data_IF_259644878533
#
_entry.id   IF_259644878533
#
_cell.length_a   1.000
_cell.length_b   1.000
_cell.length_c   1.000
_cell.angle_alpha   90.00
_cell.angle_beta   90.00
_cell.angle_gamma   90.00
#
_symmetry.space_group_name_H-M   'P 1'
#
loop_
_entity.id
_entity.type
_entity.pdbx_description
1 polymer ?
#
# COMPACT_ATOMS: atom_id res chain seq x y z
N UNK A 1 -37.64 -0.41 -6.36
CA UNK A 1 -37.10 0.84 -5.63
C UNK A 1 -35.29 0.71 -5.59
N UNK A 2 -34.84 1.06 -6.84
CA UNK A 2 -33.35 1.14 -6.74
C UNK A 2 -32.75 2.01 -6.00
N UNK A 3 -32.24 1.82 -4.23
CA UNK A 3 -31.26 2.43 -3.72
C UNK A 3 -30.31 2.55 -4.09
N UNK A 4 -30.05 3.82 -4.76
CA UNK A 4 -28.20 3.94 -4.93
C UNK A 4 -27.49 3.83 -4.13
N UNK A 5 -26.42 4.18 -4.68
CA UNK A 5 -24.73 3.81 -3.49
C UNK A 5 -25.36 4.49 -2.30
N UNK A 6 -25.31 4.25 -0.97
CA UNK A 6 -24.90 4.90 0.38
C UNK A 6 -23.54 6.13 -0.16
N UNK A 7 -23.71 7.40 0.34
CA UNK A 7 -22.79 7.85 0.32
C UNK A 7 -21.57 7.15 1.63
N UNK A 8 -21.99 6.64 2.44
CA UNK A 8 -20.49 5.91 3.52
C UNK A 8 -20.48 4.89 2.57
N UNK A 9 -20.86 4.10 1.66
CA UNK A 9 -20.26 3.04 0.86
C UNK A 9 -19.01 3.18 -0.28
N UNK A 10 -19.72 4.67 -0.75
CA UNK A 10 -18.53 5.29 -1.57
C UNK A 10 -17.46 5.91 -1.24
N UNK A 11 -17.73 6.77 0.18
CA UNK A 11 -16.34 6.52 0.76
C UNK A 11 -15.76 5.38 1.33
N UNK A 12 -16.20 4.90 1.97
CA UNK A 12 -15.23 3.40 2.05
C UNK A 12 -14.67 2.64 1.03
N UNK A 13 -15.20 2.96 -0.06
CA UNK A 13 -14.85 2.17 -1.87
C UNK A 13 -13.46 2.65 -1.81
N UNK A 14 -13.68 4.29 -1.82
CA UNK A 14 -12.70 5.36 -1.59
C UNK A 14 -11.30 4.93 -0.71
N UNK A 15 -11.78 4.75 0.61
CA UNK A 15 -10.36 4.08 1.32
C UNK A 15 -10.01 3.25 1.12
N UNK A 16 -10.80 2.02 0.86
CA UNK A 16 -10.46 1.07 0.64
C UNK A 16 -9.24 0.99 -0.59
N UNK A 17 -9.77 1.46 -1.78
CA UNK A 17 -8.93 2.15 -3.13
C UNK A 17 -7.68 2.46 -2.84
N UNK A 18 -7.19 3.59 -2.03
CA UNK A 18 -6.44 4.34 -1.62
C UNK A 18 -5.55 3.63 -0.58
N UNK A 19 -6.22 3.10 0.18
CA UNK A 19 -5.79 2.30 0.67
C UNK A 19 -4.92 0.68 -0.01
N UNK A 20 -5.16 0.38 -0.73
CA UNK A 20 -4.37 -0.77 -1.74
C UNK A 20 -3.46 -0.09 -2.67
N UNK A 21 -3.71 1.14 -3.30
CA UNK A 21 -3.15 1.85 -4.11
C UNK A 21 -1.67 1.86 -3.04
N UNK A 22 -1.76 3.03 -1.98
CA UNK A 22 -0.44 3.00 -1.17
C UNK A 22 0.22 1.42 -0.79
N UNK A 23 -0.37 0.29 -0.77
CA UNK A 23 0.13 -0.86 -0.28
C UNK A 23 0.64 -1.66 -1.47
N UNK A 24 0.03 -1.80 -2.56
CA UNK A 24 0.84 -1.84 -3.98
C UNK A 24 2.01 -1.29 -4.47
N UNK A 25 1.79 0.14 -4.80
CA UNK A 25 2.79 0.80 -5.31
C UNK A 25 3.87 0.61 -4.70
N UNK A 26 4.42 0.46 -3.58
CA UNK A 26 5.68 0.62 -3.16
C UNK A 26 6.61 -0.55 -3.43
N UNK A 27 5.74 -1.75 -3.85
CA UNK A 27 6.51 -3.06 -4.91
C UNK A 27 7.21 -2.70 -5.53
N UNK A 28 6.77 -1.51 -6.82
CA UNK A 28 7.04 -1.23 -7.81
C UNK A 28 8.44 -0.44 -7.54
N UNK A 29 8.42 0.22 -6.42
CA UNK A 29 9.73 1.58 -5.92
C UNK A 29 10.54 0.78 -5.69
N UNK A 30 10.55 -0.29 -4.65
CA UNK A 30 11.75 -1.38 -3.89
C UNK A 30 13.37 -0.63 -5.10
N UNK A 31 13.17 -0.96 -6.39
CA UNK A 31 14.91 -0.57 -6.77
C UNK A 31 15.00 0.86 -6.75
N UNK A 32 14.22 2.06 -7.05
CA UNK A 32 14.41 3.35 -6.59
C UNK A 32 14.97 3.34 -4.71
N UNK A 33 13.79 3.06 -4.59
CA UNK A 33 14.13 3.02 -2.48
C UNK A 33 15.70 2.22 -2.27
N UNK A 34 16.14 1.54 -3.13
CA UNK A 34 17.21 0.89 -2.59
C UNK A 34 18.33 1.78 -3.20
N UNK A 35 18.04 2.07 -4.54
CA UNK A 35 19.30 3.36 -5.05
C UNK A 35 19.50 4.19 -4.23
N UNK A 36 18.36 4.93 -3.76
CA UNK A 36 18.04 6.02 -2.71
C UNK A 36 18.75 6.10 -1.52
N UNK A 37 18.80 4.84 -1.13
CA UNK A 37 19.08 4.29 1.13
C UNK A 37 20.53 3.87 0.10
N UNK A 38 21.33 3.48 -0.73
CA UNK A 38 22.03 3.11 -0.91
C UNK A 38 22.13 1.86 0.18
N UNK A 39 21.06 0.56 -0.31
CA UNK A 39 20.94 -0.56 0.05
C UNK A 39 20.85 -2.08 -0.90
N UNK A 40 20.83 -2.74 -0.44
CA UNK A 40 20.85 -3.96 -1.17
C UNK A 40 19.39 -3.94 -1.43
N UNK A 41 18.76 -4.49 -3.00
CA UNK A 41 17.46 -5.24 -2.88
C UNK A 41 17.10 -5.52 -2.38
N UNK A 42 17.50 -7.18 -1.53
CA UNK A 42 16.91 -7.87 -0.69
C UNK A 42 16.60 -6.67 0.94
N UNK A 43 17.71 -6.26 1.19
CA UNK A 43 16.95 -5.05 1.99
C UNK A 43 16.06 -4.24 2.04
N UNK A 44 16.45 -3.10 1.08
CA UNK A 44 14.93 -3.18 0.80
C UNK A 44 13.72 -3.41 0.67
N UNK A 45 13.33 -5.07 0.05
CA UNK A 45 12.33 -5.27 0.33
C UNK A 45 12.46 -6.05 1.52
N UNK A 46 12.72 -6.07 2.40
CA UNK A 46 12.58 -6.37 3.93
C UNK A 46 12.16 -5.28 4.54
N UNK A 47 12.46 -3.95 4.77
CA UNK A 47 11.41 -3.10 4.93
C UNK A 47 10.37 -2.92 5.06
N UNK A 48 10.10 -3.31 3.41
CA UNK A 48 9.11 -3.49 3.09
C UNK A 48 8.14 -4.82 3.81
N UNK A 49 8.71 -5.90 3.93
CA UNK A 49 7.90 -6.76 5.15
C UNK A 49 7.86 -6.49 6.13
N UNK A 50 8.86 -5.51 6.86
CA UNK A 50 8.28 -5.41 8.37
C UNK A 50 7.14 -4.56 8.08
N UNK A 51 7.31 -3.60 7.28
CA UNK A 51 6.11 -2.83 7.48
C UNK A 51 4.94 -3.38 7.69
N UNK A 52 4.68 -4.52 6.46
CA UNK A 52 3.48 -5.32 6.20
C UNK A 52 3.34 -5.56 7.37
N UNK A 53 4.32 -6.29 7.92
CA UNK A 53 3.61 -7.17 9.73
C UNK A 53 3.82 -6.67 10.51
N UNK A 54 3.95 -5.18 10.42
CA UNK A 54 3.29 -3.77 11.67
C UNK A 54 2.20 -3.48 11.51
N UNK A 55 1.36 -3.46 10.25
CA UNK A 55 0.01 -3.59 9.79
C UNK A 55 -0.73 -4.62 10.02
N UNK A 56 -0.16 -5.50 9.78
CA UNK A 56 -0.79 -6.41 10.13
C UNK A 56 -1.28 -7.49 11.43
N UNK A 57 -0.14 -6.68 12.50
CA UNK A 57 -0.46 -7.04 13.86
C UNK A 57 -1.10 -5.95 14.62
#
# INVERSE_FOLDING_TARGET
>A
MSRGIPLALLALTLGAFAIGTTEFVIVGLIPTIAADLHVSLPSAGLLVSLYALGVAV
#
